data_IF_917024357008
#
_entry.id   IF_917024357008
#
_cell.length_a   1.000
_cell.length_b   1.000
_cell.length_c   1.000
_cell.angle_alpha   90.00
_cell.angle_beta   90.00
_cell.angle_gamma   90.00
#
_symmetry.space_group_name_H-M   'P 1'
#
loop_
_entity.id
_entity.type
_entity.pdbx_description
1 polymer ?
#
# COMPACT_ATOMS: atom_id res chain seq x y z
N UNK A 1 3.83 11.72 -28.18
CA UNK A 1 4.87 12.06 -27.77
C UNK A 1 5.45 12.49 -26.52
N UNK A 2 5.29 13.84 -26.86
CA UNK A 2 5.59 14.49 -25.46
C UNK A 2 4.67 14.18 -23.92
N UNK A 3 3.27 13.76 -23.85
CA UNK A 3 2.58 13.43 -22.97
C UNK A 3 3.45 12.14 -22.69
N UNK A 4 3.23 10.71 -22.85
CA UNK A 4 3.81 9.91 -22.99
C UNK A 4 5.41 9.83 -22.23
N UNK A 5 6.09 10.80 -22.16
CA UNK A 5 7.11 10.74 -21.32
C UNK A 5 7.44 11.72 -20.12
N UNK A 6 6.20 12.46 -20.23
CA UNK A 6 5.80 13.39 -18.70
C UNK A 6 5.33 12.52 -18.04
N UNK A 7 4.19 11.59 -18.27
CA UNK A 7 3.98 11.35 -16.67
C UNK A 7 4.94 10.18 -16.24
N UNK A 8 5.71 9.24 -16.70
CA UNK A 8 6.70 8.33 -15.78
C UNK A 8 7.50 9.68 -15.40
N UNK A 9 7.97 10.26 -15.71
CA UNK A 9 9.09 11.55 -15.14
C UNK A 9 8.51 12.07 -13.91
N UNK A 10 7.44 12.65 -14.17
CA UNK A 10 6.53 12.59 -12.70
C UNK A 10 6.31 11.74 -11.53
N UNK A 11 5.93 10.61 -11.92
CA UNK A 11 5.80 9.56 -11.32
C UNK A 11 7.09 9.00 -10.67
N UNK A 12 8.33 9.24 -11.26
CA UNK A 12 9.69 9.35 -10.92
C UNK A 12 9.82 10.25 -9.79
N UNK A 13 9.75 12.09 -10.14
CA UNK A 13 10.21 12.88 -8.94
C UNK A 13 9.16 12.67 -7.67
N UNK A 14 7.89 12.17 -8.15
CA UNK A 14 7.25 12.21 -6.83
C UNK A 14 7.31 10.28 -6.03
N UNK A 15 8.25 9.80 -6.80
CA UNK A 15 8.75 8.59 -6.00
C UNK A 15 9.76 9.20 -5.00
N UNK A 16 11.07 10.07 -5.87
CA UNK A 16 11.87 10.42 -4.82
C UNK A 16 11.52 11.75 -4.44
N UNK A 17 10.98 12.18 -4.10
CA UNK A 17 10.12 13.10 -3.00
C UNK A 17 9.58 12.51 -2.15
N UNK A 18 8.83 11.68 -2.14
CA UNK A 18 8.21 11.26 -0.76
C UNK A 18 9.41 10.38 -0.49
N UNK A 19 9.86 9.89 -0.49
CA UNK A 19 11.00 9.03 0.11
C UNK A 19 11.94 9.52 0.69
N UNK A 20 12.76 10.62 0.08
CA UNK A 20 13.55 11.78 1.00
C UNK A 20 12.46 12.53 2.16
N UNK A 21 11.56 13.00 1.86
CA UNK A 21 10.25 13.59 2.56
C UNK A 21 9.84 12.69 3.84
N UNK A 22 9.80 11.87 3.55
CA UNK A 22 9.06 10.68 4.75
C UNK A 22 10.27 10.18 5.45
N UNK A 23 11.72 10.20 5.38
CA UNK A 23 12.90 10.59 5.75
C UNK A 23 13.01 11.30 6.56
N UNK A 24 12.65 12.84 6.32
CA UNK A 24 12.97 13.64 6.96
C UNK A 24 11.69 14.08 7.93
N UNK A 25 10.66 13.29 7.52
CA UNK A 25 9.55 13.91 8.34
C UNK A 25 10.13 12.43 10.06
N UNK A 26 10.28 11.24 9.09
CA UNK A 26 10.49 10.40 10.43
C UNK A 26 12.06 10.69 11.51
N UNK A 27 13.16 11.32 11.08
CA UNK A 27 14.06 12.56 11.74
C UNK A 27 13.33 13.29 12.09
N UNK A 28 12.54 14.07 11.57
CA UNK A 28 12.07 15.34 13.05
C UNK A 28 11.07 14.73 13.95
N UNK A 29 10.12 13.57 13.90
CA UNK A 29 9.46 13.12 14.64
C UNK A 29 10.13 12.65 15.32
N UNK A 30 11.19 12.15 15.60
CA UNK A 30 11.94 11.49 16.57
C UNK A 30 13.26 12.43 17.24
N UNK A 31 13.78 12.96 16.40
CA UNK A 31 14.17 14.17 16.89
C UNK A 31 14.43 15.60 17.15
N UNK A 32 13.20 16.29 16.60
CA UNK A 32 12.54 17.41 16.69
C UNK A 32 12.14 17.95 18.31
N UNK A 33 12.43 18.33 18.53
CA UNK A 33 11.81 19.51 19.91
C UNK A 33 10.58 20.12 19.67
N UNK A 34 10.62 20.22 18.37
CA UNK A 34 9.52 21.33 17.92
C UNK A 34 7.90 20.38 17.21
N UNK A 35 7.17 20.87 17.99
CA UNK A 35 6.14 20.64 17.22
C UNK A 35 5.25 21.09 16.05
N UNK A 36 5.59 20.37 14.47
CA UNK A 36 5.04 20.73 14.04
C UNK A 36 3.75 20.67 13.35
N UNK A 37 3.26 21.61 13.26
CA UNK A 37 1.48 21.93 13.28
C UNK A 37 1.58 21.01 11.46
N UNK A 38 2.60 20.85 10.55
CA UNK A 38 1.99 20.38 9.58
C UNK A 38 3.59 19.94 9.02
N UNK A 39 3.42 18.21 8.99
CA UNK A 39 4.46 17.36 8.62
C UNK A 39 4.77 17.41 7.06
N UNK A 40 6.14 17.47 6.86
CA UNK A 40 6.36 18.00 5.55
C UNK A 40 5.78 16.52 4.51
N UNK A 41 5.66 15.32 5.06
CA UNK A 41 5.35 14.62 4.14
C UNK A 41 3.56 15.10 3.24
N UNK A 42 2.93 16.01 4.22
CA UNK A 42 1.49 16.27 4.01
C UNK A 42 1.38 17.34 2.42
N UNK A 43 2.74 18.00 3.05
CA UNK A 43 2.75 19.05 1.96
C UNK A 43 2.91 18.20 0.58
N UNK A 44 3.72 17.63 0.27
CA UNK A 44 3.96 16.67 -1.00
C UNK A 44 2.76 15.76 -1.13
N UNK A 45 1.95 15.19 -0.40
CA UNK A 45 0.93 14.14 -0.25
C UNK A 45 -0.49 15.51 -1.65
N UNK A 46 -0.27 16.73 -0.69
CA UNK A 46 -1.22 17.89 -1.55
C UNK A 46 -0.32 18.42 -2.87
N UNK A 47 1.00 18.33 -2.89
CA UNK A 47 0.96 18.66 -3.79
C UNK A 47 1.06 17.44 -5.21
N UNK A 48 1.32 16.18 -4.78
CA UNK A 48 1.07 15.00 -5.57
C UNK A 48 -0.71 15.52 -6.01
N UNK A 49 -1.44 15.40 -5.36
CA UNK A 49 -2.81 16.01 -6.10
C UNK A 49 -3.01 17.21 -6.54
N UNK A 50 -2.53 18.45 -6.44
CA UNK A 50 -2.66 19.65 -7.22
C UNK A 50 -2.23 18.88 -8.61
N UNK A 51 -1.02 18.40 -8.60
CA UNK A 51 -0.22 17.82 -9.91
C UNK A 51 -0.68 16.96 -10.51
N UNK A 52 -1.98 15.94 -10.12
CA UNK A 52 -3.51 15.37 -10.44
C UNK A 52 -4.33 16.13 -11.01
N UNK A 53 -4.42 16.87 -10.47
CA UNK A 53 -5.23 18.23 -11.41
C UNK A 53 -4.97 18.52 -12.54
N UNK A 54 -3.77 19.18 -11.99
CA UNK A 54 -2.94 20.11 -13.51
C UNK A 54 -3.30 18.84 -14.64
N UNK A 55 -2.66 17.87 -14.24
CA UNK A 55 -2.45 16.57 -15.54
C UNK A 55 -3.57 16.29 -15.99
N UNK A 56 -4.67 16.43 -15.54
CA UNK A 56 -5.82 16.07 -15.81
C UNK A 56 -6.29 17.18 -17.17
N UNK A 57 -6.05 18.37 -16.51
CA UNK A 57 -6.42 19.87 -16.97
C UNK A 57 -6.12 20.05 -18.68
N UNK A 58 -4.62 19.71 -18.32
CA UNK A 58 -3.45 19.55 -19.61
C UNK A 58 -4.05 18.64 -20.30
N UNK A 59 -4.32 17.30 -20.27
CA UNK A 59 -4.63 16.26 -20.76
C UNK A 59 -6.10 16.17 -21.39
N UNK A 60 -7.20 17.10 -21.20
CA UNK A 60 -8.52 16.88 -21.24
C UNK A 60 -9.25 16.40 -22.48
N UNK A 61 -8.45 17.03 -23.44
CA UNK A 61 -8.86 16.70 -25.21
C UNK A 61 -8.09 14.99 -25.57
N UNK A 62 -7.66 14.37 -24.76
CA UNK A 62 -6.77 13.13 -24.25
C UNK A 62 -7.54 11.94 -23.82
N UNK A 63 -8.93 12.72 -22.64
CA UNK A 63 -9.34 11.78 -21.78
C UNK A 63 -10.01 10.28 -22.35
N UNK A 64 -9.67 9.40 -21.73
CA UNK A 64 -9.92 7.99 -22.29
C UNK A 64 -11.22 7.78 -21.99
N UNK A 65 -12.38 6.75 -21.77
CA UNK A 65 -13.84 6.51 -21.49
C UNK A 65 -13.01 6.07 -20.03
N UNK A 66 -11.67 5.58 -19.64
CA UNK A 66 -11.71 4.73 -18.58
C UNK A 66 -11.74 6.01 -17.46
N UNK A 67 -11.04 7.26 -17.52
CA UNK A 67 -10.83 8.11 -17.28
C UNK A 67 -12.35 8.83 -16.02
N UNK A 68 -12.76 8.78 -17.88
CA UNK A 68 -14.28 9.34 -17.56
C UNK A 68 -14.75 8.55 -16.29
N UNK A 69 -14.97 7.11 -16.50
CA UNK A 69 -15.68 6.43 -15.55
C UNK A 69 -14.94 6.81 -13.79
N UNK A 70 -13.29 6.48 -13.88
CA UNK A 70 -12.83 6.78 -12.73
C UNK A 70 -13.14 8.52 -11.75
N UNK A 71 -13.50 9.28 -12.97
CA UNK A 71 -14.22 10.50 -12.85
C UNK A 71 -15.60 10.76 -12.00
N UNK A 72 -16.37 9.41 -12.95
CA UNK A 72 -18.04 9.93 -12.54
C UNK A 72 -17.69 9.25 -10.65
N UNK A 73 -16.72 7.98 -10.85
CA UNK A 73 -16.68 7.42 -9.43
C UNK A 73 -16.47 8.17 -8.29
N UNK A 74 -15.21 9.27 -8.79
CA UNK A 74 -14.92 9.90 -7.81
C UNK A 74 -15.71 11.13 -7.60
N UNK A 75 -16.70 11.70 -8.16
CA UNK A 75 -17.67 12.45 -8.03
C UNK A 75 -18.80 11.70 -7.43
N UNK A 76 -19.23 10.63 -7.34
CA UNK A 76 -20.13 9.86 -6.48
C UNK A 76 -19.84 9.59 -5.60
N UNK A 77 -18.36 9.54 -4.99
CA UNK A 77 -18.03 9.58 -3.58
C UNK A 77 -17.95 10.87 -2.76
N UNK A 78 -17.63 11.98 -4.10
CA UNK A 78 -17.41 13.17 -3.51
C UNK A 78 -18.78 13.74 -2.95
N UNK A 79 -20.28 13.25 -4.00
CA UNK A 79 -21.26 13.54 -3.67
C UNK A 79 -21.97 12.67 -2.08
N UNK A 80 -21.60 11.95 -1.25
CA UNK A 80 -21.30 11.11 -1.19
C UNK A 80 -20.86 11.15 0.54
N UNK A 81 -19.50 12.04 0.37
CA UNK A 81 -19.05 13.26 1.06
C UNK A 81 -19.69 14.26 1.39
N UNK A 82 -19.82 14.84 0.44
CA UNK A 82 -20.92 16.28 0.34
C UNK A 82 -22.71 15.60 1.38
N UNK A 83 -23.32 14.65 1.00
CA UNK A 83 -24.22 14.36 1.88
C UNK A 83 -23.95 14.06 3.03
N UNK A 84 -22.85 13.38 3.72
CA UNK A 84 -22.59 13.29 5.06
C UNK A 84 -22.37 14.34 5.51
N UNK A 85 -21.45 15.20 5.01
CA UNK A 85 -20.87 16.73 5.50
C UNK A 85 -22.26 17.49 5.74
N UNK A 86 -22.79 17.47 5.08
CA UNK A 86 -24.41 18.13 5.67
C UNK A 86 -24.57 17.40 6.98
N UNK A 87 -24.70 16.55 6.62
CA UNK A 87 -25.92 15.60 7.77
C UNK A 87 -25.57 15.50 8.96
N UNK A 88 -24.14 14.99 9.02
CA UNK A 88 -23.35 14.72 10.36
C UNK A 88 -21.90 15.61 10.65
N UNK A 89 -21.96 16.25 9.75
CA UNK A 89 -20.32 17.18 9.94
C UNK A 89 -19.22 16.67 9.98
N UNK A 90 -18.60 16.27 9.17
CA UNK A 90 -17.61 15.16 8.99
C UNK A 90 -16.29 15.88 8.78
N UNK A 91 -15.09 15.31 8.85
CA UNK A 91 -14.00 15.59 9.13
C UNK A 91 -13.28 15.17 7.59
N UNK A 92 -12.79 16.11 6.73
CA UNK A 92 -12.49 16.20 5.05
C UNK A 92 -11.19 15.35 5.27
N UNK A 93 -10.77 15.13 6.25
CA UNK A 93 -9.42 14.88 6.34
C UNK A 93 -8.96 13.14 6.00
N UNK A 94 -10.42 12.69 6.39
CA UNK A 94 -10.31 11.34 5.86
C UNK A 94 -10.37 11.25 4.44
N UNK A 95 -11.67 11.84 4.09
CA UNK A 95 -11.99 12.28 2.70
C UNK A 95 -11.40 12.22 1.65
N UNK A 96 -9.64 12.43 2.28
CA UNK A 96 -8.97 13.16 1.14
C UNK A 96 -7.69 12.00 0.98
N UNK A 97 -7.71 11.12 2.12
CA UNK A 97 -6.75 9.92 1.97
C UNK A 97 -7.31 9.02 1.46
N UNK A 98 -8.60 8.49 0.91
CA UNK A 98 -9.54 7.66 0.33
C UNK A 98 -9.48 8.17 -1.09
N UNK A 99 -10.03 9.55 -0.86
CA UNK A 99 -9.79 10.32 -2.76
C UNK A 99 -8.45 10.10 -3.45
N UNK A 100 -7.32 10.17 -2.79
CA UNK A 100 -5.99 10.13 -3.57
C UNK A 100 -6.24 9.38 -4.38
N UNK A 101 -6.55 7.36 -4.04
CA UNK A 101 -6.00 6.75 -4.94
C UNK A 101 -7.14 7.02 -6.36
N UNK A 102 -8.31 7.67 -6.39
CA UNK A 102 -8.93 7.88 -7.67
C UNK A 102 -8.21 9.06 -8.19
N UNK A 103 -7.68 9.80 -7.64
CA UNK A 103 -6.83 11.10 -7.96
C UNK A 103 -5.59 10.55 -9.05
N UNK A 104 -5.32 9.61 -8.25
CA UNK A 104 -3.09 9.54 -8.39
C UNK A 104 -3.90 8.35 -9.89
N UNK A 105 -4.89 7.84 -9.68
CA UNK A 105 -4.81 6.51 -10.75
C UNK A 105 -5.04 7.36 -12.21
N UNK A 106 -5.49 8.19 -12.35
CA UNK A 106 -5.51 8.96 -13.19
C UNK A 106 -4.12 9.13 -14.60
N UNK A 107 -2.78 9.60 -13.88
CA UNK A 107 -1.56 9.23 -14.09
C UNK A 107 -1.20 8.30 -14.98
N UNK A 108 -2.10 6.67 -14.61
CA UNK A 108 -1.34 5.85 -15.26
C UNK A 108 -2.21 5.04 -15.85
N UNK A 109 -3.72 5.69 -16.21
CA UNK A 109 -4.50 5.18 -17.65
C UNK A 109 -3.99 5.92 -18.89
N UNK A 110 -3.34 6.71 -18.57
CA UNK A 110 -2.65 7.32 -19.75
C UNK A 110 -1.63 6.67 -20.64
N UNK A 111 -1.63 6.57 -21.66
CA UNK A 111 -0.75 5.75 -23.25
C UNK A 111 1.17 6.57 -22.00
N UNK A 112 1.32 5.69 -22.40
CA UNK A 112 3.09 5.90 -21.80
C UNK A 112 3.96 4.85 -22.43
N UNK A 113 5.24 5.19 -22.73
CA UNK A 113 6.38 4.64 -23.63
C UNK A 113 7.13 3.38 -22.19
N UNK A 114 6.70 2.31 -22.64
CA UNK A 114 6.93 0.76 -22.04
C UNK A 114 8.22 1.21 -21.38
N UNK A 115 9.02 1.49 -22.28
CA UNK A 115 10.86 1.56 -22.60
C UNK A 115 11.45 3.02 -21.26
N UNK A 116 10.96 3.97 -21.78
CA UNK A 116 10.57 5.29 -20.25
C UNK A 116 10.06 4.80 -19.07
N UNK A 117 9.07 4.03 -18.96
CA UNK A 117 8.44 3.80 -17.71
C UNK A 117 9.41 2.84 -17.18
N UNK A 118 9.92 1.45 -17.75
CA UNK A 118 10.78 0.83 -16.74
C UNK A 118 12.13 1.50 -16.85
N UNK A 119 12.54 2.00 -17.42
CA UNK A 119 14.07 2.64 -17.29
C UNK A 119 13.39 4.10 -16.06
N UNK A 120 12.83 5.01 -16.26
CA UNK A 120 12.38 6.00 -14.71
C UNK A 120 11.91 5.58 -14.02
N UNK A 121 10.94 4.98 -13.76
CA UNK A 121 10.32 5.00 -12.51
C UNK A 121 10.26 3.58 -11.76
N UNK A 122 10.63 2.02 -12.17
CA UNK A 122 11.09 0.93 -12.24
C UNK A 122 12.56 0.93 -11.69
N UNK A 123 13.23 1.55 -12.75
CA UNK A 123 14.72 1.89 -11.60
C UNK A 123 14.96 2.57 -10.91
N UNK A 124 14.30 3.51 -10.48
CA UNK A 124 13.93 4.52 -9.53
C UNK A 124 13.64 4.10 -8.14
N UNK A 125 12.44 3.08 -8.37
CA UNK A 125 11.81 1.73 -7.46
C UNK A 125 12.55 1.59 -6.87
N UNK A 126 13.03 0.65 -7.66
CA UNK A 126 14.70 -0.40 -7.40
C UNK A 126 15.57 0.26 -6.64
N UNK A 127 16.18 1.13 -7.31
CA UNK A 127 16.95 2.44 -6.54
C UNK A 127 16.73 2.52 -5.16
N UNK A 128 15.45 3.10 -4.88
CA UNK A 128 14.99 3.74 -3.63
C UNK A 128 14.78 2.01 -2.08
N UNK A 129 14.55 1.12 -2.93
CA UNK A 129 14.34 -0.05 -2.05
C UNK A 129 15.63 -0.93 -1.65
N UNK A 130 16.92 -0.56 -2.89
CA UNK A 130 17.96 -0.72 -2.05
C UNK A 130 18.73 0.10 -1.30
N UNK A 131 18.72 1.20 -1.70
CA UNK A 131 18.94 2.83 -0.94
C UNK A 131 18.04 2.25 0.67
N UNK A 132 16.52 1.96 0.73
CA UNK A 132 16.42 1.80 2.18
C UNK A 132 16.43 0.62 2.91
N UNK A 133 17.03 -0.58 2.34
CA UNK A 133 17.45 -1.72 2.68
C UNK A 133 18.94 -1.36 3.26
N UNK A 134 19.59 -0.16 2.34
CA UNK A 134 21.01 0.01 3.18
C UNK A 134 20.47 0.52 4.62
N UNK A 135 19.78 1.74 4.78
CA UNK A 135 19.50 2.13 6.56
C UNK A 135 18.66 1.02 7.06
N UNK A 136 18.25 0.21 6.74
CA UNK A 136 17.57 -1.28 7.64
C UNK A 136 19.06 -1.94 7.91
N UNK A 137 20.32 -1.86 7.18
CA UNK A 137 21.07 -2.72 7.89
C UNK A 137 21.74 -2.02 8.25
N UNK A 138 22.18 -0.33 8.46
CA UNK A 138 22.30 0.20 9.47
C UNK A 138 21.63 0.28 10.81
N UNK A 139 20.61 0.50 10.30
CA UNK A 139 19.69 0.40 11.94
C UNK A 139 19.51 -0.97 12.75
N UNK A 140 19.87 -2.25 12.47
CA UNK A 140 20.34 -3.43 12.29
C UNK A 140 21.40 -3.30 13.59
N UNK A 141 22.54 -2.95 12.69
CA UNK A 141 24.08 -3.21 13.23
C UNK A 141 24.57 -1.59 14.61
N UNK A 142 23.78 -0.60 13.98
CA UNK A 142 23.80 0.37 15.52
C UNK A 142 22.90 0.45 16.47
N UNK A 143 21.46 -0.32 15.88
CA UNK A 143 20.06 -0.18 17.01
C UNK A 143 19.37 1.20 17.15
N UNK A 144 19.96 2.31 15.92
CA UNK A 144 19.17 3.31 16.04
C UNK A 144 17.92 3.90 15.75
N UNK A 145 17.21 4.10 16.56
CA UNK A 145 15.63 4.15 17.03
C UNK A 145 15.31 4.72 15.83
N UNK A 146 15.71 5.24 15.10
CA UNK A 146 15.54 6.14 13.88
C UNK A 146 15.19 4.92 12.46
N UNK A 147 15.62 3.89 12.73
CA UNK A 147 15.24 3.21 11.67
C UNK A 147 14.43 2.41 12.31
N UNK A 148 14.49 1.91 13.41
CA UNK A 148 13.14 0.87 13.94
C UNK A 148 11.80 1.03 12.87
N UNK A 149 11.33 -0.12 12.86
CA UNK A 149 9.54 0.08 12.64
C UNK A 149 8.57 0.00 14.05
N UNK A 150 9.15 -0.10 14.67
CA UNK A 150 8.59 0.10 16.65
C UNK A 150 9.60 0.64 17.53
N UNK A 151 9.15 1.26 18.30
CA UNK A 151 9.68 1.51 19.42
C UNK A 151 9.88 0.57 20.45
N UNK A 152 8.79 -0.98 20.94
CA UNK A 152 9.18 -1.46 21.65
C UNK A 152 9.21 -2.87 20.61
N UNK A 153 9.57 -3.05 19.76
CA UNK A 153 9.29 -4.50 18.79
C UNK A 153 10.27 -4.46 17.82
N UNK A 154 10.33 -5.69 17.60
CA UNK A 154 11.71 -6.11 17.03
C UNK A 154 11.14 -5.66 15.32
N UNK A 155 12.32 -5.16 15.04
CA UNK A 155 11.66 -4.55 13.15
C UNK A 155 12.14 -3.20 12.62
N UNK A 156 13.11 -3.13 11.37
CA UNK A 156 13.49 -2.04 10.86
C UNK A 156 13.09 -1.72 9.80
N UNK A 157 12.43 -0.44 9.54
CA UNK A 157 11.88 -0.35 7.95
C UNK A 157 12.40 1.19 7.25
N UNK A 158 13.97 1.31 8.05
CA UNK A 158 14.58 2.46 7.10
C UNK A 158 14.32 3.72 7.29
N UNK A 159 14.10 4.22 6.13
CA UNK A 159 13.77 6.02 5.99
C UNK A 159 12.06 6.04 5.88
N UNK A 160 11.78 4.68 5.25
CA UNK A 160 9.83 4.82 5.78
C UNK A 160 9.05 5.21 6.73
N UNK A 161 8.44 5.77 6.60
CA UNK A 161 8.23 6.71 7.64
C UNK A 161 6.41 5.67 8.65
N UNK A 162 6.37 4.90 8.22
CA UNK A 162 5.65 4.09 8.83
C UNK A 162 5.12 2.08 8.19
N UNK A 163 5.23 1.21 9.15
CA UNK A 163 5.62 0.19 9.03
C UNK A 163 4.14 -0.43 8.13
N UNK A 164 2.88 0.39 7.61
CA UNK A 164 2.07 0.04 6.54
C UNK A 164 2.55 0.60 5.05
N UNK A 165 3.12 1.39 5.16
CA UNK A 165 4.09 1.72 4.05
C UNK A 165 5.22 1.16 3.55
N UNK A 166 5.71 0.78 4.47
CA UNK A 166 6.75 -0.36 4.29
C UNK A 166 6.40 -1.45 3.36
N UNK A 167 5.04 -1.88 4.28
CA UNK A 167 4.60 -3.24 3.41
C UNK A 167 3.90 -2.99 2.39
N UNK A 168 3.57 -2.46 1.72
CA UNK A 168 3.00 -2.11 0.61
C UNK A 168 4.03 -2.13 -0.73
N UNK A 169 5.05 -1.06 -0.33
CA UNK A 169 6.55 -1.23 -0.98
C UNK A 169 6.78 -2.16 -1.21
N UNK A 170 6.94 -3.28 -0.47
CA UNK A 170 8.30 -4.46 -0.65
C UNK A 170 7.05 -5.48 -1.17
N UNK A 171 5.73 -5.39 -1.19
CA UNK A 171 5.30 -6.33 -1.67
C UNK A 171 5.55 -6.13 -3.18
N UNK A 172 4.95 -4.76 -3.12
CA UNK A 172 5.31 -4.15 -5.30
C UNK A 172 6.70 -4.67 -5.39
N UNK A 173 7.78 -4.74 -4.57
CA UNK A 173 9.38 -4.87 -5.10
C UNK A 173 9.46 -5.83 -5.36
N UNK A 174 8.98 -7.01 -4.77
CA UNK A 174 8.43 -8.72 -4.81
C UNK A 174 8.10 -8.66 -5.83
N UNK A 175 6.87 -8.15 -6.23
CA UNK A 175 6.72 -9.12 -7.36
C UNK A 175 7.16 -7.96 -8.89
N UNK A 176 7.81 -7.42 -8.68
CA UNK A 176 8.33 -6.15 -10.00
C UNK A 176 9.73 -7.16 -9.90
N UNK A 177 10.53 -7.52 -8.83
CA UNK A 177 11.51 -8.50 -9.04
C UNK A 177 11.26 -9.96 -9.72
N UNK A 178 10.05 -10.61 -9.35
CA UNK A 178 9.57 -11.76 -10.39
C UNK A 178 9.41 -11.35 -11.62
N UNK A 179 8.56 -10.49 -12.10
CA UNK A 179 8.16 -9.57 -13.25
C UNK A 179 9.84 -9.55 -14.00
N UNK A 180 10.55 -8.94 -13.52
CA UNK A 180 12.00 -8.57 -14.33
C UNK A 180 13.01 -9.59 -13.83
N UNK A 181 12.62 -10.73 -13.44
CA UNK A 181 13.64 -12.23 -13.10
C UNK A 181 15.27 -11.10 -12.82
N UNK A 182 14.77 -10.01 -11.40
CA UNK A 182 16.49 -9.85 -11.29
C UNK A 182 16.15 -10.54 -9.37
N UNK A 183 17.04 -11.01 -9.83
CA UNK A 183 17.53 -12.47 -8.65
C UNK A 183 17.84 -11.30 -7.28
N UNK A 184 18.68 -10.15 -7.52
CA UNK A 184 19.49 -9.33 -6.27
C UNK A 184 18.02 -8.52 -5.70
N UNK A 185 17.49 -7.87 -6.75
CA UNK A 185 16.39 -6.98 -6.26
C UNK A 185 15.44 -7.95 -5.28
N UNK A 186 14.83 -9.41 -5.68
CA UNK A 186 14.21 -10.23 -5.14
C UNK A 186 14.73 -10.25 -3.55
N UNK A 187 15.97 -11.13 -3.38
CA UNK A 187 16.93 -11.42 -2.42
C UNK A 187 16.58 -9.81 -1.32
N UNK A 188 17.16 -8.70 -1.92
CA UNK A 188 16.53 -7.55 -0.85
C UNK A 188 15.16 -7.30 -1.03
N UNK A 189 14.16 -7.46 -1.72
CA UNK A 189 13.22 -6.70 -1.25
C UNK A 189 12.63 -8.16 -0.24
N UNK A 190 12.70 -9.48 -0.42
CA UNK A 190 12.64 -10.16 0.64
C UNK A 190 12.77 -10.38 2.31
N UNK A 191 14.38 -10.15 2.04
CA UNK A 191 15.04 -9.98 3.38
C UNK A 191 14.44 -8.79 4.09
N UNK A 192 14.54 -7.40 3.30
CA UNK A 192 13.53 -6.01 3.81
C UNK A 192 12.32 -6.67 4.35
N UNK A 193 11.84 -7.33 3.41
CA UNK A 193 9.93 -7.50 4.32
C UNK A 193 10.04 -8.40 5.59
N UNK A 194 11.14 -9.37 5.83
CA UNK A 194 11.75 -10.07 6.98
C UNK A 194 11.84 -9.10 7.84
N UNK A 195 12.74 -8.64 7.49
CA UNK A 195 13.41 -7.52 9.19
C UNK A 195 12.11 -6.67 9.15
N UNK A 196 11.70 -6.20 8.26
CA UNK A 196 10.49 -5.22 8.82
C UNK A 196 9.45 -6.00 9.79
N UNK A 197 8.94 -6.96 9.10
CA UNK A 197 8.04 -7.55 10.40
C UNK A 197 6.49 -7.54 10.10
N UNK A 198 5.97 -7.09 9.67
CA UNK A 198 4.90 -6.87 9.10
C UNK A 198 4.10 -8.53 8.89
N UNK A 199 2.95 -8.19 10.04
CA UNK A 199 2.14 -9.85 9.75
C UNK A 199 1.70 -9.93 8.15
N UNK A 200 1.36 -8.42 7.28
CA UNK A 200 0.86 -8.48 6.02
C UNK A 200 2.10 -9.29 4.85
N UNK A 201 3.11 -8.60 5.16
CA UNK A 201 4.61 -9.01 4.62
C UNK A 201 4.98 -10.39 4.57
N UNK A 202 4.66 -10.90 6.07
CA UNK A 202 4.75 -12.65 6.17
C UNK A 202 3.90 -13.25 4.97
N UNK A 203 2.47 -12.82 5.88
CA UNK A 203 1.63 -13.52 4.66
C UNK A 203 2.06 -13.62 3.21
N UNK A 204 2.20 -12.24 2.84
CA UNK A 204 2.27 -12.05 1.61
C UNK A 204 3.58 -12.81 1.04
N UNK A 205 4.66 -13.16 1.49
CA UNK A 205 5.81 -14.07 1.44
C UNK A 205 5.31 -15.41 1.32
N UNK A 206 4.24 -15.62 2.32
CA UNK A 206 3.88 -17.01 2.03
C UNK A 206 3.17 -17.60 0.68
N UNK A 207 2.47 -15.85 0.55
CA UNK A 207 1.39 -16.48 -0.54
C UNK A 207 2.28 -16.07 -1.78
N UNK A 208 3.47 -15.74 -2.10
CA UNK A 208 4.46 -15.83 -3.24
C UNK A 208 5.56 -17.49 -3.37
N UNK A 209 5.02 -18.07 -2.26
CA UNK A 209 5.73 -19.37 -2.12
C UNK A 209 4.66 -20.27 -2.81
N UNK A 210 3.31 -19.99 -2.41
CA UNK A 210 2.22 -20.59 -3.45
C UNK A 210 2.21 -20.09 -4.25
N UNK A 211 1.89 -18.84 -5.27
CA UNK A 211 2.64 -18.54 -6.39
C UNK A 211 3.50 -19.62 -7.29
N UNK A 212 4.28 -19.60 -6.54
CA UNK A 212 5.69 -20.16 -7.37
C UNK A 212 5.46 -21.64 -7.78
N UNK A 213 4.53 -22.72 -6.95
CA UNK A 213 4.00 -23.98 -6.58
C UNK A 213 3.59 -24.05 -7.82
N UNK A 214 2.42 -23.01 -7.88
CA UNK A 214 1.09 -22.98 -9.21
C UNK A 214 1.71 -23.05 -10.13
N UNK A 215 2.84 -21.82 -10.71
CA UNK A 215 2.84 -21.32 -12.08
C UNK A 215 4.36 -22.05 -12.23
N UNK A 216 5.21 -22.19 -11.66
CA UNK A 216 6.41 -22.69 -12.26
C UNK A 216 6.92 -23.67 -12.07
N UNK A 217 6.47 -24.74 -11.41
CA UNK A 217 7.24 -25.91 -11.12
C UNK A 217 6.38 -27.23 -11.50
N UNK A 218 6.55 -27.38 -12.74
CA UNK A 218 6.58 -28.50 -13.16
C UNK A 218 7.47 -30.12 -12.70
N UNK A 219 8.11 -30.04 -11.56
CA UNK A 219 8.15 -30.90 -11.26
C UNK A 219 8.02 -30.86 -9.39
N UNK A 220 6.57 -31.64 -9.17
CA UNK A 220 5.96 -31.17 -8.00
C UNK A 220 6.88 -31.63 -6.62
N UNK A 221 7.62 -32.38 -6.75
CA UNK A 221 8.66 -32.69 -5.89
C UNK A 221 9.36 -31.21 -4.92
N UNK A 222 9.89 -30.45 -6.10
CA UNK A 222 10.55 -29.53 -5.90
C UNK A 222 10.32 -28.32 -5.35
N UNK A 223 9.25 -28.33 -5.69
CA UNK A 223 7.48 -27.18 -5.41
C UNK A 223 7.09 -27.44 -4.26
N UNK A 224 7.24 -28.77 -3.98
CA UNK A 224 7.54 -29.47 -2.17
C UNK A 224 8.15 -28.92 -1.51
N UNK A 225 9.50 -29.02 -1.78
CA UNK A 225 10.34 -28.37 -1.14
C UNK A 225 10.68 -27.23 -0.52
N UNK A 226 10.24 -26.23 -1.83
CA UNK A 226 10.26 -24.91 -1.57
C UNK A 226 9.36 -24.28 -0.83
N UNK A 227 8.06 -24.60 -0.51
CA UNK A 227 6.69 -24.45 -0.16
C UNK A 227 7.32 -24.78 1.00
N UNK A 228 7.64 -26.18 1.49
CA UNK A 228 8.43 -25.88 2.61
C UNK A 228 8.83 -25.35 3.43
N UNK A 229 10.12 -25.07 2.75
CA UNK A 229 11.09 -23.75 3.31
C UNK A 229 10.97 -22.62 3.47
N UNK A 230 9.71 -22.07 2.88
CA UNK A 230 8.80 -20.82 2.73
C UNK A 230 7.81 -21.42 3.92
N UNK A 231 7.07 -22.05 4.14
CA UNK A 231 6.57 -22.50 5.15
C UNK A 231 7.16 -22.69 6.73
N UNK A 232 8.18 -23.06 6.49
CA UNK A 232 9.22 -23.56 8.05
C UNK A 232 9.40 -22.10 8.13
N UNK A 233 9.95 -20.91 7.10
CA UNK A 233 10.90 -19.96 7.46
C UNK A 233 9.38 -18.86 8.09
N UNK A 234 8.37 -18.97 7.27
CA UNK A 234 6.66 -17.81 7.76
C UNK A 234 6.70 -18.33 9.11
N UNK A 235 6.57 -19.65 9.21
CA UNK A 235 5.89 -20.11 10.84
C UNK A 235 6.76 -20.13 12.00
N UNK A 236 8.48 -20.09 11.48
CA UNK A 236 9.21 -20.06 12.30
C UNK A 236 9.52 -18.44 12.39
N UNK A 237 9.77 -17.32 11.49
CA UNK A 237 9.35 -16.61 11.48
C UNK A 237 8.31 -15.86 12.70
N UNK A 238 7.07 -16.52 12.20
CA UNK A 238 5.80 -16.29 13.21
C UNK A 238 5.67 -16.35 14.53
N UNK A 239 6.38 -17.63 15.19
CA UNK A 239 6.87 -18.45 16.59
C UNK A 239 7.55 -17.32 16.83
N UNK A 240 8.97 -16.61 16.04
CA UNK A 240 9.34 -15.78 16.88
C UNK A 240 9.26 -14.65 17.27
N UNK A 241 8.04 -14.13 16.59
CA UNK A 241 6.93 -13.06 16.51
C UNK A 241 6.26 -13.05 18.13
N UNK A 242 5.61 -14.47 18.28
CA UNK A 242 4.48 -14.95 19.08
C UNK A 242 5.64 -15.15 20.75
N UNK A 243 6.66 -15.35 20.66
CA UNK A 243 7.89 -15.67 21.63
C UNK A 243 7.99 -13.99 22.62
N UNK A 244 8.01 -13.04 21.70
CA UNK A 244 7.58 -11.56 22.09
C UNK A 244 7.06 -11.58 23.87
N UNK A 245 7.73 -11.35 24.37
CA UNK A 245 7.00 -10.39 25.68
C UNK A 245 5.91 -10.01 25.65
N UNK A 246 5.31 -8.80 24.85
CA UNK A 246 4.14 -8.17 24.14
C UNK A 246 3.42 -9.06 24.03
N UNK A 247 3.33 -10.33 23.18
CA UNK A 247 2.73 -10.79 22.26
C UNK A 247 2.07 -11.96 23.24
N UNK A 248 2.43 -12.07 24.28
CA UNK A 248 2.29 -12.84 25.16
C UNK A 248 1.56 -12.69 26.56
N UNK A 249 2.07 -11.39 26.28
CA UNK A 249 1.06 -10.35 27.39
C UNK A 249 -0.33 -10.38 26.60
N UNK A 250 -0.15 -10.18 25.59
CA UNK A 250 -1.65 -10.10 25.11
C UNK A 250 -2.55 -11.26 24.58
N UNK A 251 -1.86 -12.31 24.55
CA UNK A 251 -2.10 -14.04 24.49
C UNK A 251 -2.88 -14.49 25.54
N UNK A 252 -1.84 -14.21 27.14
CA UNK A 252 -2.36 -14.64 27.91
C UNK A 252 -3.46 -13.46 28.62
N UNK A 253 -3.80 -12.13 28.69
CA UNK A 253 -4.71 -11.39 28.78
C UNK A 253 -5.87 -11.17 27.97
N UNK A 254 -5.67 -11.35 26.48
CA UNK A 254 -6.75 -10.78 25.83
C UNK A 254 -7.02 -11.76 24.79
N UNK A 255 -6.20 -13.06 24.68
CA UNK A 255 -6.46 -13.98 23.69
C UNK A 255 -5.88 -14.13 22.28
N UNK A 256 -5.64 -15.19 21.72
CA UNK A 256 -5.08 -15.44 20.59
C UNK A 256 -5.12 -14.71 19.26
N UNK A 257 -6.89 -14.19 19.07
CA UNK A 257 -7.82 -13.54 18.28
C UNK A 257 -6.75 -12.40 18.66
N UNK A 258 -7.20 -11.75 19.26
CA UNK A 258 -6.61 -10.23 19.58
C UNK A 258 -5.16 -10.26 19.62
N UNK A 259 -4.44 -11.26 19.76
CA UNK A 259 -2.76 -11.24 19.06
C UNK A 259 -2.47 -11.62 17.73
N UNK A 260 -3.46 -11.74 17.35
CA UNK A 260 -3.50 -11.87 15.40
C UNK A 260 -4.23 -10.95 14.97
N UNK A 261 -5.19 -10.37 15.02
CA UNK A 261 -5.87 -9.30 14.92
C UNK A 261 -5.20 -7.87 15.26
N UNK A 262 -4.35 -7.70 15.97
CA UNK A 262 -3.88 -6.68 16.66
C UNK A 262 -4.75 -5.36 17.10
N UNK A 263 -5.70 -5.77 18.69
CA UNK A 263 -7.24 -5.35 19.22
C UNK A 263 -7.82 -5.24 18.04
N UNK A 264 -7.84 -4.92 16.48
CA UNK A 264 -9.10 -4.87 15.73
C UNK A 264 -10.66 -5.29 15.78
N UNK A 265 -10.29 -6.75 16.70
CA UNK A 265 -11.33 -7.26 16.96
C UNK A 265 -12.35 -6.71 18.28
N UNK A 266 -10.96 -6.06 19.20
CA UNK A 266 -11.98 -5.02 20.24
C UNK A 266 -12.35 -3.67 20.27
N UNK A 267 -11.56 -3.09 19.05
CA UNK A 267 -12.20 -1.88 18.48
C UNK A 267 -13.17 -2.33 17.93
N UNK A 268 -13.73 -3.29 16.71
CA UNK A 268 -15.11 -3.73 15.99
C UNK A 268 -16.11 -3.50 16.94
N UNK A 269 -15.61 -4.70 17.72
CA UNK A 269 -16.96 -5.00 19.09
C UNK A 269 -17.57 -3.28 19.78
N UNK A 270 -16.32 -2.55 20.08
CA UNK A 270 -16.47 -0.99 20.82
C UNK A 270 -17.34 -0.26 19.80
N UNK A 271 -17.01 -0.45 18.57
CA UNK A 271 -17.38 0.44 17.57
C UNK A 271 -19.05 -0.03 17.28
N UNK A 272 -19.06 -0.98 17.15
CA UNK A 272 -20.70 -2.04 17.17
C UNK A 272 -21.61 -1.67 18.11
N UNK A 273 -20.82 -1.98 19.25
CA UNK A 273 -21.95 -1.52 21.05
C UNK A 273 -22.15 0.05 20.70
N UNK A 274 -21.65 1.20 20.00
CA UNK A 274 -22.04 2.50 20.13
C UNK A 274 -22.53 3.06 18.35
N UNK A 275 -22.78 1.92 17.49
CA UNK A 275 -22.86 2.37 16.21
C UNK A 275 -24.32 3.03 15.90
N UNK A 276 -25.71 2.39 16.85
CA UNK A 276 -26.64 2.99 16.29
C UNK A 276 -26.74 4.49 17.16
N UNK A 277 -25.86 5.14 18.29
CA UNK A 277 -25.89 6.19 19.16
C UNK A 277 -25.10 7.12 18.27
N UNK A 278 -24.13 6.79 17.17
CA UNK A 278 -23.56 7.58 16.46
C UNK A 278 -23.61 8.30 15.64
N UNK A 279 -25.62 7.71 15.16
CA UNK A 279 -25.74 8.34 13.79
C UNK A 279 -25.31 7.88 12.05
N UNK A 280 -25.04 6.45 12.55
CA UNK A 280 -24.40 5.38 11.65
C UNK A 280 -25.54 5.77 10.47
N UNK A 281 -25.19 5.44 9.13
CA UNK A 281 -26.41 5.22 7.87
C UNK A 281 -25.49 4.57 6.94
N UNK A 282 -26.37 3.15 7.69
CA UNK A 282 -25.99 2.11 6.55
C UNK A 282 -25.62 2.25 4.97
N UNK A 283 -26.53 2.95 3.88
CA UNK A 283 -26.29 3.56 2.57
C UNK A 283 -25.11 4.54 3.02
N UNK A 284 -24.92 5.52 3.42
CA UNK A 284 -24.24 6.81 2.94
C UNK A 284 -23.03 6.67 4.20
N UNK A 285 -23.16 5.90 4.73
CA UNK A 285 -22.21 5.59 6.34
C UNK A 285 -22.34 6.72 7.53
N UNK A 286 -21.05 8.03 7.46
CA UNK A 286 -21.40 8.78 8.62
C UNK A 286 -21.09 8.41 9.63
N UNK A 287 -19.85 7.90 9.76
CA UNK A 287 -19.22 7.77 11.17
C UNK A 287 -17.52 8.82 11.31
N UNK A 288 -17.32 9.14 12.09
CA UNK A 288 -16.26 9.97 12.38
C UNK A 288 -15.21 8.92 12.10
N UNK A 289 -14.30 8.65 11.70
CA UNK A 289 -13.28 7.99 11.73
C UNK A 289 -12.34 8.49 12.92
N UNK A 290 -12.10 9.78 13.45
CA UNK A 290 -11.12 10.02 14.57
C UNK A 290 -11.62 9.46 15.81
N UNK A 291 -12.69 9.30 15.97
CA UNK A 291 -13.15 8.51 16.61
C UNK A 291 -13.43 7.25 17.17
N UNK A 292 -13.70 6.61 15.84
CA UNK A 292 -14.54 5.41 15.63
C UNK A 292 -13.82 4.34 15.07
N UNK A 293 -12.42 4.31 14.72
CA UNK A 293 -11.63 3.89 13.39
C UNK A 293 -11.45 2.31 14.18
N UNK A 294 -11.41 1.15 12.98
CA UNK A 294 -11.60 -0.26 13.89
C UNK A 294 -10.19 -0.30 13.14
N UNK A 295 -9.65 0.37 12.18
CA UNK A 295 -8.35 -0.10 11.33
C UNK A 295 -8.35 -1.59 10.61
N UNK A 296 -9.77 -1.76 10.13
CA UNK A 296 -9.81 -2.59 9.03
C UNK A 296 -10.82 -1.70 7.99
N UNK A 297 -9.69 -2.03 6.33
CA UNK A 297 -10.23 -1.36 5.81
C UNK A 297 -11.46 -1.47 5.37
N UNK A 298 -12.08 -2.09 4.72
CA UNK A 298 -13.40 -2.33 4.85
C UNK A 298 -14.49 -2.02 5.47
N UNK A 299 -14.20 -2.12 7.22
CA UNK A 299 -15.01 -1.69 7.96
C UNK A 299 -14.95 -0.26 7.88
N UNK A 300 -13.74 0.32 8.50
CA UNK A 300 -13.45 1.70 7.96
C UNK A 300 -14.09 2.40 6.47
N UNK A 301 -14.44 1.70 5.84
CA UNK A 301 -14.68 2.61 4.12
C UNK A 301 -16.67 2.43 4.80
N UNK A 302 -16.65 1.12 5.14
CA UNK A 302 -18.16 1.19 5.30
C UNK A 302 -18.56 2.16 6.60
N UNK A 303 -18.21 1.82 7.85
CA UNK A 303 -18.09 3.48 8.81
C UNK A 303 -18.20 4.49 8.09
N UNK A 304 -17.54 5.34 6.97
CA UNK A 304 -17.44 6.54 7.04
C UNK A 304 -18.35 6.55 5.41
N UNK A 305 -18.40 5.52 4.54
CA UNK A 305 -19.02 6.08 3.35
C UNK A 305 -20.07 5.25 2.77
N UNK A 306 -20.56 4.24 3.57
CA UNK A 306 -21.44 3.61 4.00
C UNK A 306 -21.24 1.86 3.17
N UNK A 307 -22.60 1.38 2.44
CA UNK A 307 -22.55 0.77 1.19
C UNK A 307 -21.99 0.86 0.47
N UNK A 308 -22.65 2.33 -0.44
CA UNK A 308 -22.08 3.12 -1.36
C UNK A 308 -20.70 3.46 -1.89
N UNK A 309 -19.84 3.86 -0.82
CA UNK A 309 -18.63 3.65 -0.71
C UNK A 309 -18.24 1.80 -0.80
N UNK A 310 -18.44 1.01 -0.62
CA UNK A 310 -17.84 -0.30 -0.85
C UNK A 310 -17.97 -0.59 -2.51
N UNK A 311 -19.37 -0.06 -2.93
CA UNK A 311 -19.76 -0.03 -4.49
C UNK A 311 -18.78 0.19 -5.39
N UNK A 312 -18.37 1.72 -4.97
CA UNK A 312 -17.86 2.92 -5.36
C UNK A 312 -16.14 2.22 -5.75
N UNK A 313 -15.43 1.86 -4.60
CA UNK A 313 -14.44 1.17 -4.70
C UNK A 313 -14.06 -0.26 -5.12
N UNK A 314 -15.84 -1.46 -5.32
CA UNK A 314 -15.48 -2.34 -5.98
C UNK A 314 -15.76 -2.43 -7.12
N UNK A 315 -16.52 -1.28 -7.87
CA UNK A 315 -16.32 -0.68 -9.31
C UNK A 315 -14.81 -0.26 -9.58
N UNK A 316 -13.98 0.81 -8.57
CA UNK A 316 -12.96 1.52 -9.08
C UNK A 316 -12.18 0.29 -9.35
N UNK A 317 -12.22 -1.02 -8.36
CA UNK A 317 -11.13 -2.32 -8.88
C UNK A 317 -11.33 -3.28 -9.89
N UNK A 318 -12.47 -3.18 -9.94
CA UNK A 318 -12.93 -3.59 -11.18
C UNK A 318 -12.49 -2.83 -12.44
N UNK A 319 -12.57 -1.58 -12.61
CA UNK A 319 -12.07 -1.03 -13.71
C UNK A 319 -10.41 -1.27 -13.46
N UNK A 320 -9.49 -1.56 -12.66
CA UNK A 320 -8.18 -1.01 -12.59
C UNK A 320 -8.07 -2.70 -12.52
N UNK A 321 -8.68 -3.86 -12.27
CA UNK A 321 -8.66 -5.31 -13.06
C UNK A 321 -8.24 -5.56 -14.48
N UNK A 322 -10.09 -4.65 -15.26
CA UNK A 322 -9.45 -4.92 -16.63
C UNK A 322 -8.43 -4.16 -17.45
N UNK A 323 -8.18 -3.05 -16.72
CA UNK A 323 -7.18 -2.11 -17.73
C UNK A 323 -5.71 -2.55 -17.61
N UNK A 324 -5.27 -3.13 -15.96
CA UNK A 324 -3.79 -3.28 -16.19
C UNK A 324 -3.97 -4.88 -15.66
N UNK A 325 -4.68 -6.08 -15.29
CA UNK A 325 -4.47 -6.92 -15.05
C UNK A 325 -4.44 -7.86 -16.47
N UNK A 326 -3.52 -8.69 -16.87
CA UNK A 326 -3.08 -9.31 -18.16
C UNK A 326 -2.51 -10.43 -17.98
N UNK A 327 -1.74 -10.77 -16.86
CA UNK A 327 -1.03 -12.03 -16.55
C UNK A 327 -1.57 -12.93 -15.32
N UNK A 328 -1.34 -14.09 -14.72
CA UNK A 328 -1.26 -14.00 -13.75
C UNK A 328 -0.81 -14.11 -12.31
N UNK A 329 0.01 -13.03 -13.09
CA UNK A 329 1.53 -12.60 -12.26
C UNK A 329 0.35 -11.14 -11.64
N UNK A 330 -0.13 -10.62 -12.72
CA UNK A 330 -0.87 -9.43 -12.23
C UNK A 330 -2.42 -9.95 -11.65
N UNK A 331 -2.87 -10.83 -11.79
CA UNK A 331 -3.69 -11.64 -11.33
C UNK A 331 -3.49 -11.81 -9.66
N UNK A 332 -2.77 -12.44 -9.30
CA UNK A 332 -1.49 -12.86 -7.98
C UNK A 332 -1.39 -11.61 -7.27
N UNK A 333 -0.59 -10.40 -7.61
CA UNK A 333 -0.95 -9.30 -7.35
C UNK A 333 -1.89 -8.31 -6.56
N UNK A 334 -2.98 -8.04 -7.87
CA UNK A 334 -3.97 -7.60 -7.42
C UNK A 334 -4.90 -8.40 -6.13
N UNK A 335 -5.08 -9.48 -6.11
CA UNK A 335 -5.96 -10.18 -5.47
C UNK A 335 -5.23 -10.56 -4.41
N UNK A 336 -4.04 -10.96 -4.23
CA UNK A 336 -2.96 -10.95 -2.49
C UNK A 336 -3.18 -9.83 -2.33
N UNK A 337 -3.27 -8.32 -3.05
CA UNK A 337 -3.52 -6.71 -1.94
C UNK A 337 -4.83 -6.90 -1.24
N UNK A 338 -5.95 -7.60 -2.63
CA UNK A 338 -7.35 -7.21 -1.94
C UNK A 338 -7.71 -7.98 -0.49
N UNK A 339 -7.23 -9.21 -0.28
CA UNK A 339 -6.83 -10.32 0.72
C UNK A 339 -6.30 -8.88 1.77
N UNK A 340 -5.19 -8.60 1.85
CA UNK A 340 -4.77 -7.68 2.92
C UNK A 340 -5.47 -6.80 3.13
N UNK A 341 -6.07 -5.89 1.90
CA UNK A 341 -6.59 -5.01 2.25
C UNK A 341 -8.51 -5.59 3.03
N UNK A 342 -8.21 -6.42 3.15
CA UNK A 342 -10.05 -7.15 4.12
C UNK A 342 -9.24 -7.32 5.07
N UNK A 343 -7.81 -8.31 5.35
CA UNK A 343 -7.57 -8.79 6.27
C UNK A 343 -6.73 -7.04 7.51
N UNK A 344 -6.48 -6.70 6.65
CA UNK A 344 -5.57 -5.52 7.14
C UNK A 344 -6.61 -4.30 7.32
N UNK A 345 -5.58 -3.05 8.02
CA UNK A 345 -6.10 -1.81 7.96
C UNK A 345 -5.10 -0.85 6.92
N UNK A 346 -5.28 0.51 6.59
CA UNK A 346 -4.51 1.72 6.46
C UNK A 346 -3.80 1.23 4.96
N UNK A 347 -4.80 0.45 3.96
CA UNK A 347 -4.48 0.73 2.44
C UNK A 347 -4.56 2.02 1.49
N UNK A 348 -5.99 1.91 1.82
CA UNK A 348 -6.71 2.69 1.24
C UNK A 348 -6.29 4.44 2.15
N UNK A 349 -6.27 4.35 3.24
CA UNK A 349 -5.77 5.49 3.93
C UNK A 349 -4.21 6.52 4.07
N UNK A 350 -3.56 5.51 3.70
CA UNK A 350 -2.16 5.42 3.17
C UNK A 350 -2.10 6.13 1.64
N UNK A 351 -2.04 7.49 1.00
CA UNK A 351 -2.04 7.53 -0.27
C UNK A 351 -1.16 6.98 -1.23
N UNK A 352 0.26 6.84 0.01
CA UNK A 352 1.59 6.35 -1.22
C UNK A 352 1.27 4.43 -0.97
N UNK A 353 0.71 4.10 -0.23
CA UNK A 353 0.40 2.96 -0.96
C UNK A 353 -0.29 2.13 -1.79
N UNK A 354 -1.67 3.27 -1.95
CA UNK A 354 -2.19 3.37 -2.98
C UNK A 354 -1.37 3.92 -4.45
N UNK A 355 -0.66 4.55 -4.39
CA UNK A 355 0.39 4.78 -5.81
C UNK A 355 1.51 3.87 -6.25
N UNK A 356 2.15 3.36 -5.16
CA UNK A 356 2.59 2.19 -5.07
C UNK A 356 2.57 1.09 -6.09
N UNK A 357 0.91 1.06 -4.96
CA UNK A 357 0.32 -0.36 -5.94
C UNK A 357 -0.09 0.05 -7.22
N UNK A 358 -0.38 1.00 -7.87
CA UNK A 358 -0.91 1.68 -9.24
C UNK A 358 0.74 1.48 -9.79
N UNK A 359 2.13 2.21 -9.53
CA UNK A 359 3.38 1.38 -10.30
C UNK A 359 3.23 -0.06 -9.96
N UNK A 360 3.04 -0.87 -9.55
CA UNK A 360 2.89 -2.45 -9.41
C UNK A 360 2.24 -2.86 -10.68
N UNK A 361 0.58 -2.60 -10.47
CA UNK A 361 0.03 -2.88 -12.01
C UNK A 361 0.34 -2.22 -13.14
N UNK A 362 0.66 -0.89 -13.27
CA UNK A 362 0.85 -0.63 -14.52
C UNK A 362 1.85 -1.16 -14.92
N UNK A 363 3.13 -1.49 -14.30
CA UNK A 363 4.22 -2.04 -14.82
C UNK A 363 4.01 -3.90 -15.33
N UNK A 364 3.20 -4.37 -14.37
CA UNK A 364 2.88 -5.64 -14.81
C UNK A 364 1.66 -5.55 -15.94
N UNK A 365 1.25 -4.69 -16.35
CA UNK A 365 0.21 -4.49 -17.63
C UNK A 365 0.93 -4.42 -19.31
N UNK A 366 2.52 -3.69 -18.40
CA UNK A 366 3.60 -3.51 -19.78
C UNK A 366 3.92 -5.09 -20.45
N UNK A 367 4.28 -5.04 -22.22
CA UNK A 367 4.74 -6.11 -22.09
C UNK A 367 6.23 -6.87 -22.03
N UNK A 368 5.77 -7.58 -21.51
CA UNK A 368 7.11 -8.81 -21.31
C UNK A 368 8.74 -8.88 -22.42
N UNK A 369 8.41 -7.87 -23.54
CA UNK A 369 9.66 -8.38 -24.09
C UNK A 369 10.61 -7.60 -24.37
N UNK A 370 10.20 -5.96 -23.78
CA UNK A 370 11.33 -4.92 -23.21
C UNK A 370 12.42 -5.37 -21.94
N UNK A 371 12.98 -6.60 -22.20
CA UNK A 371 13.85 -7.42 -21.19
C UNK A 371 14.74 -6.74 -21.45
N UNK A 372 15.94 -5.70 -22.28
CA UNK A 372 17.13 -5.47 -22.22
C UNK A 372 17.31 -4.09 -21.45
N UNK A 373 15.66 -3.80 -20.44
CA UNK A 373 16.28 -2.45 -19.92
C UNK A 373 16.40 -2.12 -18.79
N UNK A 374 16.04 -3.97 -17.93
CA UNK A 374 15.55 -3.76 -16.34
C UNK A 374 17.16 -4.43 -15.90
N UNK A 375 18.13 -5.16 -16.93
CA UNK A 375 18.89 -5.99 -16.25
C UNK A 375 20.40 -5.27 -16.41
N UNK A 376 19.97 -3.73 -16.35
CA UNK A 376 21.50 -2.54 -16.30
C UNK A 376 21.09 -2.15 -14.94
#
# INVERSE_FOLDING_TARGET
>A
MIAEKVAPFLVKIILIIVFVVDGITKYLLHYSNYSFNILPNRIVKLLIVLLSIIYLFSFWGKITKVIVRVGFLFLSLLFVFGLNSFLYGFDFNYFIKYCCFFLFSIFFFGKIDDLYWLKNVVSTFRYIVIINFLFIVIGILTDIHLFKTYYSRFGYNGLLITSMQSTYIYITAIVLAIKSKDKVFFLISVLSSLVVGTKILLGFLFLVGLYFIWVKIRNKKIGLSLLMSLVIIAVYSFFLLFKQERFKDIIENEGILTAVFSYRNDKLIKVFNVISDIGFNIFSGGVNLEYYRVEMEVVDLVLYFGLMGLIIFFLFFKILNNFFVKDSLGQFYLYGILLFVFLGGNFLYYPINCFVFLIGLKTLSMNPDNKNVISV
#
